data_IF_083684047106
#
_entry.id   IF_083684047106
#
_cell.length_a   1.000
_cell.length_b   1.000
_cell.length_c   1.000
_cell.angle_alpha   90.00
_cell.angle_beta   90.00
_cell.angle_gamma   90.00
#
_symmetry.space_group_name_H-M   'P 1'
#
loop_
_entity.id
_entity.type
_entity.pdbx_description
1 polymer ?
#
# COMPACT_ATOMS: atom_id res chain seq x y z
N UNK A 1 19.59 6.54 22.75
CA UNK A 1 18.82 6.43 21.51
C UNK A 1 17.93 5.98 22.35
N UNK A 2 16.26 6.69 21.30
CA UNK A 2 15.18 6.27 21.10
C UNK A 2 15.22 4.96 20.22
N UNK A 3 14.64 4.20 20.39
CA UNK A 3 14.30 2.59 19.83
C UNK A 3 13.19 3.09 18.63
N UNK A 4 13.47 3.09 17.22
CA UNK A 4 13.10 3.72 16.24
C UNK A 4 12.58 2.58 15.61
N UNK A 5 11.84 1.38 16.02
CA UNK A 5 11.78 0.22 16.20
C UNK A 5 10.61 0.11 15.50
N UNK A 6 9.67 -0.27 14.39
CA UNK A 6 8.56 -0.44 13.65
C UNK A 6 7.84 -1.81 14.20
N UNK A 7 6.65 -1.90 15.54
CA UNK A 7 7.00 -3.35 15.60
C UNK A 7 5.78 -3.61 13.99
N UNK A 8 5.95 -4.79 13.61
CA UNK A 8 5.08 -4.97 12.40
C UNK A 8 4.06 -6.16 12.72
N UNK A 9 2.92 -6.11 12.65
CA UNK A 9 1.66 -7.29 13.19
C UNK A 9 1.86 -8.68 12.79
N UNK A 10 1.45 -9.97 13.47
CA UNK A 10 1.50 -11.03 12.90
C UNK A 10 1.42 -11.20 11.56
N UNK A 11 1.83 -11.84 10.29
CA UNK A 11 1.60 -12.18 9.14
C UNK A 11 0.37 -12.70 9.15
N UNK A 12 -0.17 -12.31 8.62
CA UNK A 12 -1.71 -13.67 8.14
C UNK A 12 -1.02 -14.10 6.73
N UNK A 13 -0.77 -15.63 6.87
CA UNK A 13 -0.51 -16.36 5.69
C UNK A 13 -1.62 -16.36 4.80
N UNK A 14 -2.60 -15.55 4.43
CA UNK A 14 -3.37 -15.45 3.77
C UNK A 14 -3.42 -14.39 2.89
N UNK A 15 -2.77 -13.44 3.21
CA UNK A 15 -2.31 -12.05 2.41
C UNK A 15 -0.95 -12.68 2.05
N UNK A 16 -0.97 -12.27 0.66
CA UNK A 16 0.33 -12.38 -0.35
C UNK A 16 1.00 -11.36 -0.64
N UNK A 17 0.28 -9.83 -0.63
CA UNK A 17 0.57 -8.66 -0.08
C UNK A 17 0.20 -7.80 0.53
N UNK A 18 1.03 -6.87 1.53
CA UNK A 18 0.56 -5.53 1.76
C UNK A 18 0.78 -4.28 0.91
N UNK A 19 -0.23 -3.58 0.42
CA UNK A 19 0.03 -2.18 -0.43
C UNK A 19 0.01 -1.03 0.39
N UNK A 20 0.66 0.02 0.55
CA UNK A 20 0.81 0.93 1.32
C UNK A 20 0.51 1.98 0.80
N UNK A 21 0.00 3.14 0.46
CA UNK A 21 -0.23 4.19 -0.33
C UNK A 21 -0.42 5.49 1.11
N UNK A 22 0.47 5.98 0.61
CA UNK A 22 0.69 7.49 1.53
C UNK A 22 -0.07 8.09 0.37
N UNK A 23 -1.31 9.42 1.18
CA UNK A 23 -1.81 10.19 -0.38
C UNK A 23 -1.63 11.53 1.03
N UNK A 24 -2.18 12.54 -0.09
CA UNK A 24 -2.20 14.07 0.27
C UNK A 24 -2.45 14.81 -1.16
N UNK A 25 -3.79 15.23 -1.18
CA UNK A 25 -4.26 16.25 -2.12
C UNK A 25 -4.33 15.36 -3.70
N UNK A 26 -3.98 14.30 -3.72
CA UNK A 26 -4.32 13.74 -4.99
C UNK A 26 -5.33 13.17 -5.73
N UNK A 27 -6.95 13.09 -5.36
CA UNK A 27 -7.94 12.89 -5.44
C UNK A 27 -7.92 11.52 -6.85
N UNK A 28 -7.46 12.46 -7.60
CA UNK A 28 -7.87 11.75 -9.32
C UNK A 28 -6.93 10.54 -9.29
N UNK A 29 -5.53 10.85 -9.00
CA UNK A 29 -4.68 9.96 -9.21
C UNK A 29 -4.72 8.77 -8.27
N UNK A 30 -5.10 9.09 -7.30
CA UNK A 30 -5.30 8.14 -6.19
C UNK A 30 -6.44 6.92 -6.48
N UNK A 31 -7.37 7.32 -7.17
CA UNK A 31 -8.56 6.92 -7.62
C UNK A 31 -8.22 5.43 -8.88
N UNK A 32 -7.25 6.47 -9.67
CA UNK A 32 -6.56 5.41 -11.04
C UNK A 32 -5.94 4.74 -10.19
N UNK A 33 -4.79 4.92 -9.71
CA UNK A 33 -4.16 3.76 -9.16
C UNK A 33 -4.90 2.45 -8.21
N UNK A 34 -6.04 3.04 -7.43
CA UNK A 34 -6.64 2.05 -6.80
C UNK A 34 -7.88 1.23 -7.92
N UNK A 35 -8.13 2.13 -8.50
CA UNK A 35 -8.61 0.60 -9.78
C UNK A 35 -7.75 0.17 -10.39
N UNK A 36 -6.05 0.65 -11.27
CA UNK A 36 -5.48 -0.40 -11.73
C UNK A 36 -4.66 -1.46 -10.56
N UNK A 37 -5.15 -1.49 -9.20
CA UNK A 37 -4.70 -2.09 -8.26
C UNK A 37 -5.72 -3.26 -8.17
N UNK A 38 -7.22 -3.40 -8.29
CA UNK A 38 -8.44 -3.75 -8.24
C UNK A 38 -8.29 -4.45 -9.70
N UNK A 39 -7.64 -4.23 -11.01
CA UNK A 39 -8.12 -4.64 -12.22
C UNK A 39 -6.59 -5.59 -12.21
N UNK A 40 -5.45 -5.76 -11.08
CA UNK A 40 -4.34 -6.76 -11.37
C UNK A 40 -3.81 -7.45 -10.32
N UNK A 41 -5.02 -7.60 -9.34
CA UNK A 41 -5.04 -8.55 -8.10
C UNK A 41 -4.66 -9.50 -8.58
N UNK A 42 -5.35 -10.28 -9.60
CA UNK A 42 -5.79 -11.71 -10.36
C UNK A 42 -5.53 -12.33 -9.15
N UNK A 43 -4.73 -14.00 -8.71
CA UNK A 43 -5.04 -14.39 -7.55
C UNK A 43 -4.53 -13.80 -6.45
N UNK A 44 -3.70 -13.28 -6.45
CA UNK A 44 -3.35 -12.54 -5.41
C UNK A 44 -4.01 -12.09 -4.09
N UNK A 45 -3.90 -12.18 -3.04
CA UNK A 45 -4.64 -11.95 -1.83
C UNK A 45 -3.64 -10.44 -1.17
N UNK A 46 -4.82 -9.20 -1.96
CA UNK A 46 -3.91 -7.94 -1.44
C UNK A 46 -4.75 -7.49 -0.70
N UNK A 47 -3.91 -7.08 0.57
CA UNK A 47 -4.36 -6.25 1.54
C UNK A 47 -3.66 -4.61 1.36
N UNK A 48 -4.92 -4.30 0.26
CA UNK A 48 -4.12 -2.24 0.34
C UNK A 48 -4.82 -1.24 1.42
N UNK A 49 -3.65 -0.65 2.33
CA UNK A 49 -4.01 0.52 2.88
C UNK A 49 -3.70 1.81 2.40
N UNK A 50 -4.57 2.27 2.71
CA UNK A 50 -4.53 4.19 2.57
C UNK A 50 -3.98 4.61 3.58
N UNK A 51 -3.10 5.57 3.80
CA UNK A 51 -2.98 6.57 4.55
C UNK A 51 -2.71 8.09 4.04
N UNK A 52 -4.34 8.84 4.55
CA UNK A 52 -4.24 9.85 4.23
C UNK A 52 -3.88 11.12 4.79
N UNK A 53 -3.25 11.81 4.73
CA UNK A 53 -2.57 12.90 5.24
C UNK A 53 -3.60 14.47 5.26
N UNK A 54 -4.34 14.37 5.68
CA UNK A 54 -5.32 14.70 6.03
C UNK A 54 -5.81 15.94 4.25
N UNK A 55 -6.12 15.39 3.27
CA UNK A 55 -6.69 16.15 2.28
C UNK A 55 -7.74 16.63 2.49
N UNK A 56 -7.70 17.63 1.90
CA UNK A 56 -8.76 18.68 1.84
C UNK A 56 -9.81 18.09 0.20
N UNK A 57 -9.31 17.49 -0.20
CA UNK A 57 -10.11 17.45 -1.63
C UNK A 57 -11.25 16.35 -2.17
N UNK A 58 -10.98 15.66 -0.94
CA UNK A 58 -12.49 14.76 -0.88
C UNK A 58 -11.75 13.18 -0.75
N UNK A 59 -10.04 12.89 -1.28
CA UNK A 59 -9.39 11.47 -1.00
C UNK A 59 -9.94 10.79 -0.66
N UNK A 60 -10.35 11.01 0.80
CA UNK A 60 -10.20 10.15 1.84
C UNK A 60 -11.68 9.94 2.00
N UNK A 61 -12.68 10.30 1.03
CA UNK A 61 -14.06 9.87 0.82
C UNK A 61 -14.22 9.40 -0.24
N UNK A 62 -13.79 9.86 -1.05
CA UNK A 62 -13.46 8.68 -2.60
C UNK A 62 -13.34 7.29 -1.87
N UNK A 63 -11.64 7.45 -1.05
CA UNK A 63 -11.13 5.93 -0.73
C UNK A 63 -12.66 4.93 0.02
N UNK A 64 -13.06 5.71 1.20
CA UNK A 64 -14.41 5.12 1.60
C UNK A 64 -15.14 4.75 1.16
N UNK A 65 -15.89 5.69 -0.03
CA UNK A 65 -17.02 5.38 -0.32
C UNK A 65 -17.18 4.42 -1.70
N UNK A 66 -16.10 4.21 -2.72
CA UNK A 66 -15.42 3.85 -3.76
C UNK A 66 -14.66 2.27 -3.70
N UNK A 67 -14.04 2.36 -2.74
CA UNK A 67 -13.45 0.94 -2.40
C UNK A 67 -13.16 0.65 -0.90
N UNK A 68 -14.17 0.42 -0.64
CA UNK A 68 -14.90 -0.24 0.96
C UNK A 68 -14.14 -1.38 1.41
N UNK A 69 -13.12 -2.22 0.54
CA UNK A 69 -12.59 -2.91 0.72
C UNK A 69 -10.70 -2.73 1.17
N UNK A 70 -10.37 -1.29 0.89
CA UNK A 70 -8.97 -0.55 1.21
C UNK A 70 -9.07 0.09 2.78
N UNK A 71 -8.42 -0.62 3.48
CA UNK A 71 -8.26 0.29 4.77
C UNK A 71 -7.51 1.07 4.84
N UNK A 72 -8.42 2.28 5.24
CA UNK A 72 -8.08 3.77 5.12
C UNK A 72 -7.96 4.50 6.29
N UNK A 73 -6.95 4.79 6.51
CA UNK A 73 -6.44 5.71 8.11
C UNK A 73 -6.00 7.23 7.69
N UNK A 74 -6.72 7.62 8.31
CA UNK A 74 -7.14 9.40 8.11
C UNK A 74 -5.72 9.93 9.10
N UNK A 75 -5.23 10.77 9.09
CA UNK A 75 -4.25 11.55 9.58
C UNK A 75 -4.89 12.89 10.19
N UNK A 76 -4.86 13.57 11.43
CA UNK A 76 -5.11 14.99 11.30
C UNK A 76 -4.40 15.96 10.70
N UNK A 77 -3.27 15.51 9.78
CA UNK A 77 -2.43 16.32 9.42
C UNK A 77 -1.62 15.60 8.56
N UNK A 78 -0.89 16.42 7.48
CA UNK A 78 -0.49 15.93 6.54
C UNK A 78 1.20 15.41 7.14
N UNK A 79 1.45 13.76 7.42
CA UNK A 79 2.25 12.98 7.97
C UNK A 79 3.64 13.09 6.95
N UNK A 80 3.35 13.50 5.79
CA UNK A 80 4.60 13.34 4.94
C UNK A 80 4.52 11.71 4.60
N UNK A 81 5.76 11.35 3.38
CA UNK A 81 5.84 9.58 3.04
C UNK A 81 6.28 8.94 3.89
N UNK A 82 7.37 9.15 5.41
CA UNK A 82 8.33 8.03 5.30
C UNK A 82 7.64 8.48 6.80
N UNK A 83 6.47 9.08 7.18
CA UNK A 83 5.52 8.94 8.47
C UNK A 83 4.40 8.27 8.40
N UNK A 84 3.79 8.40 7.09
CA UNK A 84 2.78 7.67 6.56
C UNK A 84 2.88 6.18 6.35
N UNK A 85 4.25 5.86 5.44
CA UNK A 85 4.37 4.22 5.03
C UNK A 85 4.90 3.49 6.69
N UNK A 86 5.41 4.37 7.68
CA UNK A 86 5.55 3.93 9.17
C UNK A 86 4.34 3.37 9.42
N UNK A 87 3.03 4.48 9.34
CA UNK A 87 1.57 4.26 9.79
C UNK A 87 1.12 2.78 9.28
N UNK A 88 0.99 3.30 7.59
CA UNK A 88 0.39 2.11 7.15
C UNK A 88 1.60 0.25 7.72
N UNK A 89 2.23 -0.04 7.55
CA UNK A 89 3.33 -0.75 8.41
C UNK A 89 3.28 -1.17 9.35
N UNK A 90 2.56 -0.59 10.35
CA UNK A 90 2.17 -0.79 11.86
C UNK A 90 0.91 -1.53 11.56
N UNK A 91 0.31 -1.61 10.18
CA UNK A 91 -1.56 -2.68 10.09
C UNK A 91 -1.14 -3.40 9.32
N UNK A 92 0.21 -3.77 7.95
CA UNK A 92 0.37 -4.20 7.16
C UNK A 92 1.05 -5.85 7.43
N UNK A 93 0.18 -6.72 7.38
CA UNK A 93 0.38 -8.55 7.73
C UNK A 93 0.49 -8.87 6.54
N UNK A 94 0.82 -8.54 5.49
CA UNK A 94 0.71 -9.44 4.10
C UNK A 94 2.11 -10.10 4.30
N UNK A 95 2.70 -11.29 3.53
CA UNK A 95 3.97 -11.77 3.87
C UNK A 95 5.07 -10.79 2.64
N UNK A 96 4.44 -10.23 1.47
CA UNK A 96 5.22 -9.30 1.60
C UNK A 96 4.66 -7.46 1.49
N UNK A 97 5.85 -6.72 1.02
CA UNK A 97 5.38 -4.75 1.30
C UNK A 97 5.76 -4.52 0.34
N UNK A 98 4.75 -3.48 0.00
CA UNK A 98 4.95 -2.78 -1.29
C UNK A 98 4.74 -1.28 -0.56
N UNK A 99 5.74 -0.77 -1.26
CA UNK A 99 5.22 1.18 -1.02
C UNK A 99 4.73 1.66 -2.48
N UNK A 100 3.87 2.12 -2.09
CA UNK A 100 3.41 2.20 -3.46
C UNK A 100 3.16 3.68 -3.25
N UNK A 101 2.89 4.89 -4.22
CA UNK A 101 2.86 6.01 -4.71
C UNK A 101 1.50 5.93 -5.60
N UNK A 102 0.60 6.99 -4.84
CA UNK A 102 -0.72 7.20 -5.43
C UNK A 102 -0.87 8.09 -6.80
N UNK A 103 0.25 8.26 -7.62
CA UNK A 103 -0.04 8.59 -8.89
C UNK A 103 0.92 7.47 -9.73
N UNK A 104 0.69 6.16 -9.05
CA UNK A 104 0.77 4.72 -9.87
C UNK A 104 0.05 4.00 -10.42
N UNK A 105 0.01 3.89 -12.04
CA UNK A 105 -0.79 2.86 -12.22
C UNK A 105 -0.04 1.27 -12.56
N UNK A 106 -0.72 0.46 -11.93
CA UNK A 106 0.52 -0.85 -11.69
C UNK A 106 -0.33 -1.55 -13.02
N UNK A 107 0.44 -1.73 -13.81
CA UNK A 107 0.80 -3.05 -15.06
C UNK A 107 0.08 -4.60 -14.56
N UNK A 108 -0.89 -5.12 -15.89
CA UNK A 108 -1.17 -6.74 -15.59
C UNK A 108 0.42 -7.45 -15.35
N UNK A 109 0.34 -8.24 -14.19
CA UNK A 109 1.49 -8.92 -14.18
C UNK A 109 2.61 -8.49 -13.85
N UNK A 110 2.86 -6.90 -13.07
CA UNK A 110 3.51 -6.44 -12.39
C UNK A 110 3.73 -7.51 -11.06
N UNK A 111 2.69 -7.13 -10.03
CA UNK A 111 2.89 -7.98 -8.75
C UNK A 111 3.21 -8.64 -8.99
N UNK A 112 2.79 -10.14 -9.88
CA UNK A 112 2.87 -11.45 -9.93
C UNK A 112 4.99 -11.61 -10.16
N UNK A 113 5.14 -10.91 -10.82
CA UNK A 113 6.38 -11.02 -10.95
C UNK A 113 7.60 -10.10 -10.31
N UNK A 114 7.26 -9.57 -9.52
CA UNK A 114 8.01 -8.65 -8.24
C UNK A 114 7.92 -9.80 -7.39
N UNK A 115 6.51 -10.39 -7.14
CA UNK A 115 6.48 -11.57 -6.32
C UNK A 115 7.48 -12.92 -6.20
N UNK A 116 6.81 -13.28 -7.61
CA UNK A 116 7.45 -14.59 -8.24
C UNK A 116 9.26 -14.55 -8.08
N UNK A 117 9.95 -13.23 -8.16
CA UNK A 117 11.19 -12.71 -8.43
C UNK A 117 11.72 -13.29 -6.41
N UNK A 118 11.30 -12.41 -5.53
CA UNK A 118 11.19 -12.65 -4.39
C UNK A 118 11.09 -14.06 -3.62
N UNK A 119 10.10 -14.89 -4.49
CA UNK A 119 10.43 -16.17 -3.94
C UNK A 119 11.63 -17.32 -4.41
N UNK A 120 11.84 -16.88 -5.17
CA UNK A 120 12.84 -17.42 -6.22
C UNK A 120 13.88 -17.11 -5.57
N UNK A 121 13.96 -16.00 -5.26
CA UNK A 121 15.49 -15.45 -4.90
C UNK A 121 15.51 -15.20 -3.43
N UNK A 122 15.91 -16.24 -2.63
CA UNK A 122 16.51 -15.80 -1.00
C UNK A 122 16.51 -14.97 -0.25
N UNK A 123 18.15 -14.87 -1.14
CA UNK A 123 18.92 -13.53 -0.83
C UNK A 123 18.54 -12.49 -1.51
N UNK A 124 17.45 -12.47 -1.70
CA UNK A 124 17.11 -10.65 -2.39
C UNK A 124 16.05 -10.14 -1.50
N UNK A 125 16.59 -8.83 -0.66
CA UNK A 125 15.75 -8.65 0.62
C UNK A 125 14.35 -7.33 -0.24
N UNK A 126 15.04 -6.97 -1.20
CA UNK A 126 14.22 -5.60 -1.91
C UNK A 126 13.95 -5.69 -3.74
N UNK A 127 13.07 -5.92 -3.77
CA UNK A 127 13.10 -5.22 -5.09
C UNK A 127 11.87 -3.95 -5.76
N UNK A 128 12.20 -3.61 -7.21
CA UNK A 128 11.38 -2.44 -7.52
C UNK A 128 11.15 -2.41 -8.98
N UNK A 129 9.82 -2.24 -9.53
CA UNK A 129 9.75 -1.67 -10.70
C UNK A 129 10.43 -0.63 -11.42
N UNK A 130 10.19 -0.73 -12.83
CA UNK A 130 10.70 0.64 -13.51
C UNK A 130 9.83 0.31 -14.44
#
# INVERSE_FOLDING_TARGET
MREYAIEFPPADPQIDLSIIIVSWNVRALLRDCLQSLRQVAGELRLQVIVVDGASADGSADMVASEFPEVELVRCDENVGFPRGNNIGLTRATGRYLLLLNPDTIVRPGALQTLRSYLDDHADVGLVGAM
#
